data_IF_781207082755
#
_entry.id   IF_781207082755
#
_cell.length_a   1.000
_cell.length_b   1.000
_cell.length_c   1.000
_cell.angle_alpha   90.00
_cell.angle_beta   90.00
_cell.angle_gamma   90.00
#
_symmetry.space_group_name_H-M   'P 1'
#
loop_
_entity.id
_entity.type
_entity.pdbx_description
1 polymer ?
#
# COMPACT_ATOMS: atom_id res chain seq x y z
N UNK A 1 -12.02 -18.44 5.24
CA UNK A 1 -10.31 -18.26 5.38
C UNK A 1 -9.05 -18.04 4.12
N UNK A 2 -9.14 -18.89 3.17
CA UNK A 2 -8.79 -18.58 1.82
C UNK A 2 -8.02 -17.15 1.45
N UNK A 3 -9.50 -16.29 1.08
CA UNK A 3 -9.60 -15.07 1.24
C UNK A 3 -8.77 -14.30 1.82
N UNK A 4 -9.14 -14.51 3.08
CA UNK A 4 -8.69 -13.71 4.23
C UNK A 4 -6.94 -13.70 4.42
N UNK A 5 -6.77 -14.68 4.68
CA UNK A 5 -5.29 -14.80 4.52
C UNK A 5 -4.56 -14.56 3.32
N UNK A 6 -5.13 -14.47 2.34
CA UNK A 6 -4.44 -14.05 0.90
C UNK A 6 -4.23 -12.65 0.75
N UNK A 7 -5.64 -12.06 1.01
CA UNK A 7 -5.68 -10.40 2.00
C UNK A 7 -4.26 -10.08 2.57
N UNK A 8 -4.41 -10.61 3.83
CA UNK A 8 -3.44 -10.32 4.70
C UNK A 8 -1.64 -10.16 3.94
N UNK A 9 -1.75 -11.44 3.78
CA UNK A 9 -0.60 -11.55 3.02
C UNK A 9 -0.02 -10.74 2.00
N UNK A 10 -0.91 -10.31 1.12
CA UNK A 10 -0.42 -9.56 -0.16
C UNK A 10 -0.49 -8.04 0.77
N UNK A 11 -1.37 -8.29 0.71
CA UNK A 11 -1.04 -6.36 1.95
C UNK A 11 0.32 -6.45 2.82
N UNK A 12 0.55 -7.29 3.66
CA UNK A 12 1.94 -7.15 4.35
C UNK A 12 3.06 -7.31 3.63
N UNK A 13 2.81 -7.98 2.67
CA UNK A 13 4.21 -8.00 1.89
C UNK A 13 3.90 -6.41 0.47
N UNK A 14 3.14 -5.53 0.70
CA UNK A 14 2.90 -4.44 -0.10
C UNK A 14 3.66 -3.31 1.46
N UNK A 15 3.23 -3.77 2.26
CA UNK A 15 3.86 -2.68 3.37
C UNK A 15 5.27 -3.20 3.72
N UNK A 16 5.45 -4.50 4.02
CA UNK A 16 6.71 -4.79 4.46
C UNK A 16 7.95 -4.53 3.52
N UNK A 17 8.19 -4.17 2.27
CA UNK A 17 8.93 -4.14 1.56
C UNK A 17 9.48 -2.54 1.77
N UNK A 18 8.82 -1.56 1.92
CA UNK A 18 9.03 -0.13 2.49
C UNK A 18 9.69 -0.42 4.22
N UNK A 19 8.88 -1.44 5.07
CA UNK A 19 9.53 -1.19 6.91
C UNK A 19 11.02 -1.70 6.31
N UNK A 20 10.78 -3.07 5.41
CA UNK A 20 12.43 -3.85 5.60
C UNK A 20 13.67 -2.70 5.33
N UNK A 21 13.19 -1.73 4.00
CA UNK A 21 14.41 -0.97 3.65
C UNK A 21 14.75 0.27 4.88
N UNK A 22 13.10 0.98 4.93
CA UNK A 22 13.56 1.84 5.62
C UNK A 22 13.96 1.73 7.35
N UNK A 23 13.49 0.61 7.89
CA UNK A 23 13.75 -0.05 9.53
C UNK A 23 15.09 -0.64 9.40
N UNK A 24 15.30 -1.35 8.49
CA UNK A 24 16.70 -2.13 8.54
C UNK A 24 18.15 -1.98 7.93
N UNK A 25 17.55 -1.28 6.47
CA UNK A 25 18.26 -0.56 5.94
C UNK A 25 19.00 0.60 5.52
N UNK A 26 18.08 1.65 6.31
CA UNK A 26 18.29 3.27 6.44
C UNK A 26 18.51 3.31 8.15
N UNK A 27 17.71 3.09 8.64
CA UNK A 27 17.54 3.36 10.57
C UNK A 27 17.94 2.49 11.28
N UNK A 28 18.55 1.44 11.00
CA UNK A 28 19.37 0.24 11.97
C UNK A 28 18.23 0.23 13.50
N UNK A 29 16.84 0.10 13.00
CA UNK A 29 15.96 -0.13 13.87
C UNK A 29 15.16 -1.44 14.08
N UNK A 30 16.20 -3.09 14.17
CA UNK A 30 14.76 -4.19 13.92
C UNK A 30 13.51 -4.07 14.81
N UNK A 31 13.94 -2.89 16.06
CA UNK A 31 12.54 -3.16 17.11
C UNK A 31 11.06 -2.72 16.28
N UNK A 32 11.59 -1.76 15.84
CA UNK A 32 10.49 -1.15 14.88
C UNK A 32 10.04 -2.08 13.74
N UNK A 33 10.92 -2.96 12.99
CA UNK A 33 10.47 -3.55 12.13
C UNK A 33 9.95 -4.70 12.64
N UNK A 34 10.21 -5.43 13.83
CA UNK A 34 9.28 -6.33 14.72
C UNK A 34 8.17 -5.90 15.10
N UNK A 35 8.21 -4.99 15.47
CA UNK A 35 6.53 -4.21 15.63
C UNK A 35 5.23 -4.05 14.22
N UNK A 36 6.38 -4.06 13.65
CA UNK A 36 5.47 -3.60 11.83
C UNK A 36 4.94 -4.93 11.54
N UNK A 37 5.97 -6.15 11.93
CA UNK A 37 5.63 -7.40 11.49
C UNK A 37 4.47 -7.84 12.17
N UNK A 38 3.66 -6.86 13.24
CA UNK A 38 2.66 -7.89 14.03
C UNK A 38 1.72 -6.79 13.74
N UNK A 39 2.00 -5.26 13.54
CA UNK A 39 0.75 -4.30 13.34
C UNK A 39 -0.11 -4.66 11.86
N UNK A 40 0.75 -4.80 10.96
CA UNK A 40 0.23 -4.80 9.37
C UNK A 40 -0.93 -5.82 9.36
N UNK A 41 -0.66 -7.02 9.81
CA UNK A 41 -1.67 -8.30 9.78
C UNK A 41 -3.06 -7.48 10.55
N UNK A 42 -2.42 -7.14 11.73
CA UNK A 42 -3.80 -6.91 12.51
C UNK A 42 -4.45 -5.65 11.85
N UNK A 43 -3.72 -4.68 11.39
CA UNK A 43 -4.84 -3.40 10.50
C UNK A 43 -4.83 -4.40 9.49
N UNK A 44 -4.93 -5.22 8.76
CA UNK A 44 -5.37 -5.59 7.25
C UNK A 44 -6.41 -6.79 7.58
N UNK A 45 -6.88 -6.86 8.84
CA UNK A 45 -7.60 -8.12 9.48
C UNK A 45 -8.82 -7.09 9.35
N UNK A 46 -8.87 -5.56 10.03
CA UNK A 46 -10.16 -4.69 10.06
C UNK A 46 -10.20 -4.67 8.79
N UNK A 47 -9.31 -4.21 8.06
CA UNK A 47 -9.19 -3.59 6.42
C UNK A 47 -10.13 -4.39 5.80
N UNK A 48 -9.67 -5.85 5.86
CA UNK A 48 -10.16 -7.52 5.07
C UNK A 48 -11.63 -7.37 5.46
N UNK A 49 -11.96 -7.02 7.36
CA UNK A 49 -13.81 -6.91 7.41
C UNK A 49 -14.34 -5.95 7.01
N UNK A 50 -13.85 -4.58 6.42
CA UNK A 50 -14.78 -3.48 6.00
C UNK A 50 -14.60 -3.76 4.33
N UNK A 51 -13.79 -4.24 3.72
CA UNK A 51 -13.75 -4.93 2.47
C UNK A 51 -14.80 -6.04 2.24
N UNK A 52 -14.70 -7.10 3.00
CA UNK A 52 -15.47 -8.14 2.95
C UNK A 52 -17.55 -7.22 2.93
N UNK A 53 -17.85 -6.41 3.64
CA UNK A 53 -18.85 -6.08 4.02
C UNK A 53 -19.15 -5.17 3.37
N UNK A 54 -18.32 -4.54 2.10
CA UNK A 54 -18.95 -3.53 1.09
C UNK A 54 -19.27 -4.63 0.01
N UNK A 55 -18.05 -5.28 -0.02
CA UNK A 55 -18.60 -6.77 -1.31
C UNK A 55 -20.08 -7.42 -0.74
N UNK A 56 -20.48 -7.43 -0.13
CA UNK A 56 -21.71 -7.98 0.41
C UNK A 56 -23.07 -6.93 0.78
N UNK A 57 -22.56 -5.72 0.89
CA UNK A 57 -23.85 -4.74 1.03
C UNK A 57 -23.71 -3.97 -0.44
N UNK A 58 -22.49 -3.30 -1.22
CA UNK A 58 -22.56 -2.03 -2.12
C UNK A 58 -21.89 -2.50 -2.79
N UNK A 59 -21.38 -3.61 -3.53
CA UNK A 59 -20.94 -3.95 -4.30
C UNK A 59 -20.78 -2.87 -5.71
N UNK A 60 -19.68 -2.37 -6.21
CA UNK A 60 -19.76 -1.21 -7.23
C UNK A 60 -18.70 -0.45 -7.36
N UNK A 61 -18.56 0.41 -8.72
CA UNK A 61 -17.45 1.47 -8.68
C UNK A 61 -17.60 2.24 -7.37
N UNK A 62 -18.59 2.71 -7.37
CA UNK A 62 -18.58 3.72 -6.10
C UNK A 62 -18.10 3.08 -4.77
N UNK A 63 -18.98 2.50 -4.22
CA UNK A 63 -18.04 1.61 -2.99
C UNK A 63 -16.35 1.46 -3.28
N UNK A 64 -15.84 0.90 -4.23
CA UNK A 64 -14.45 0.88 -4.40
C UNK A 64 -13.70 2.20 -4.45
N UNK A 65 -14.58 3.13 -4.94
CA UNK A 65 -13.82 4.45 -4.81
C UNK A 65 -13.97 5.31 -2.89
N UNK A 66 -15.03 4.90 -2.90
CA UNK A 66 -15.37 5.21 -1.18
C UNK A 66 -14.19 4.64 -0.44
N UNK A 67 -14.16 3.50 -0.72
CA UNK A 67 -12.98 2.36 -0.16
C UNK A 67 -11.40 2.84 -0.16
N UNK A 68 -11.26 3.21 -1.84
CA UNK A 68 -9.68 4.13 -1.79
C UNK A 68 -9.63 5.25 -0.98
N UNK A 69 -10.82 6.56 -1.06
CA UNK A 69 -10.78 7.54 -0.59
C UNK A 69 -11.01 7.42 1.11
N UNK A 70 -11.41 6.10 1.87
CA UNK A 70 -11.51 6.21 2.98
C UNK A 70 -10.21 5.81 3.65
N UNK A 71 -9.19 4.47 3.34
CA UNK A 71 -8.65 4.27 3.50
C UNK A 71 -7.21 5.50 3.39
N UNK A 72 -7.33 6.23 2.13
CA UNK A 72 -6.27 7.16 1.95
C UNK A 72 -6.20 8.11 2.77
N UNK A 73 -7.76 8.69 3.74
CA UNK A 73 -7.77 9.54 4.44
C UNK A 73 -7.77 8.84 6.19
N UNK A 74 -8.16 7.62 5.95
CA UNK A 74 -7.56 6.99 7.49
C UNK A 74 -5.89 7.10 7.69
N UNK A 75 -5.54 6.41 6.64
CA UNK A 75 -3.82 6.22 6.73
C UNK A 75 -3.01 7.41 6.94
N UNK A 76 -3.62 8.76 6.08
CA UNK A 76 -3.02 10.15 6.20
C UNK A 76 -3.44 11.00 8.06
N UNK A 77 -4.54 10.11 8.46
CA UNK A 77 -4.99 10.86 9.88
C UNK A 77 -3.98 9.51 10.88
N UNK A 78 -3.62 8.76 10.33
CA UNK A 78 -2.80 8.17 11.39
C UNK A 78 -1.46 8.43 11.22
N UNK A 79 -1.11 8.37 10.26
CA UNK A 79 0.61 9.92 9.90
C UNK A 79 0.46 10.91 10.49
N UNK A 80 -0.69 11.86 10.54
CA UNK A 80 -0.58 13.36 11.01
C UNK A 80 -0.65 13.07 12.65
N UNK A 81 -1.58 11.97 13.48
CA UNK A 81 -2.08 12.26 15.15
C UNK A 81 -1.55 11.08 15.49
N UNK A 82 -0.89 10.35 15.43
CA UNK A 82 -0.30 8.92 15.67
C UNK A 82 1.53 9.22 15.57
N UNK A 83 1.62 9.16 14.15
CA UNK A 83 3.07 9.25 13.74
C UNK A 83 3.52 10.57 14.03
N UNK A 84 3.31 11.46 13.73
CA UNK A 84 3.38 12.76 14.12
C UNK A 84 3.91 13.70 12.72
N UNK A 85 3.89 12.92 11.34
CA UNK A 85 4.25 12.92 9.65
C UNK A 85 2.89 14.63 9.45
N UNK A 86 2.47 15.25 10.02
CA UNK A 86 1.41 16.48 9.85
C UNK A 86 2.25 17.22 9.02
N UNK A 87 1.08 17.85 8.46
CA UNK A 87 1.89 19.42 7.78
C UNK A 87 2.50 20.62 8.37
N UNK A 88 1.74 21.00 9.74
CA UNK A 88 2.05 21.53 10.70
C UNK A 88 3.17 20.67 11.56
N UNK A 89 3.53 19.60 11.93
CA UNK A 89 4.46 19.17 12.74
C UNK A 89 5.94 18.98 11.48
N UNK A 90 5.66 18.14 10.48
CA UNK A 90 6.75 17.55 9.77
C UNK A 90 6.80 18.23 8.29
N UNK A 91 6.69 19.33 7.50
CA UNK A 91 6.25 20.10 6.65
C UNK A 91 7.01 19.27 5.44
N UNK A 92 8.30 18.57 5.35
CA UNK A 92 8.41 18.15 4.55
C UNK A 92 8.10 16.68 4.19
N UNK A 93 7.40 16.06 5.10
CA UNK A 93 6.60 15.06 5.11
C UNK A 93 5.62 15.10 3.66
N UNK A 94 6.34 14.17 2.49
CA UNK A 94 5.28 14.39 1.76
C UNK A 94 3.89 13.41 1.65
N UNK A 95 2.58 14.10 2.13
CA UNK A 95 1.21 13.86 2.50
C UNK A 95 0.63 12.90 1.06
N UNK A 96 1.12 13.38 -0.40
CA UNK A 96 1.08 12.28 -1.42
C UNK A 96 1.15 11.14 -1.44
N UNK A 97 2.56 10.89 -0.91
CA UNK A 97 3.37 9.53 -0.64
C UNK A 97 2.32 8.62 0.67
N UNK A 98 2.57 9.32 1.66
CA UNK A 98 1.95 8.87 2.65
C UNK A 98 0.32 8.11 2.20
N UNK A 99 -0.37 8.82 1.88
CA UNK A 99 -1.59 8.78 1.18
C UNK A 99 -1.82 7.60 0.21
N UNK A 100 -0.68 7.79 -0.79
CA UNK A 100 -0.41 6.22 -1.61
C UNK A 100 -0.20 5.05 -1.04
N UNK A 101 1.00 5.34 -0.05
CA UNK A 101 1.21 3.90 0.64
C UNK A 101 0.05 3.19 1.08
N UNK A 102 -0.40 4.17 2.41
CA UNK A 102 -2.15 3.53 2.55
C UNK A 102 -2.82 3.14 1.79
N UNK A 103 -3.16 3.43 0.68
CA UNK A 103 -4.03 3.10 -0.24
C UNK A 103 -3.42 1.89 -1.37
N UNK A 104 -2.00 1.68 -0.97
CA UNK A 104 -1.65 0.46 -1.40
C UNK A 104 -1.81 -0.69 -0.76
N UNK A 105 -1.35 -0.42 0.67
CA UNK A 105 -1.45 -1.45 1.55
C UNK A 105 -3.36 -1.93 2.09
N UNK A 106 -4.14 -0.73 1.64
CA UNK A 106 -5.24 -1.49 1.63
C UNK A 106 -6.39 -1.98 0.29
N UNK A 107 -5.70 -1.44 -1.11
CA UNK A 107 -6.33 -1.44 -2.31
C UNK A 107 -5.57 -2.78 -3.08
N UNK A 108 -4.61 -3.53 -2.96
CA UNK A 108 -3.83 -3.61 -3.55
C UNK A 108 -4.33 -5.11 -3.26
N UNK A 109 -4.76 -5.64 -1.87
CA UNK A 109 -5.10 -6.80 -1.13
C UNK A 109 -6.28 -7.09 -2.11
N UNK A 110 -6.86 -6.08 -1.90
CA UNK A 110 -8.67 -5.93 -2.38
C UNK A 110 -8.68 -6.14 -3.92
N UNK A 111 -7.52 -5.59 -4.35
CA UNK A 111 -8.17 -6.25 -6.22
C UNK A 111 -7.36 -7.31 -6.66
N UNK A 112 -5.98 -8.19 -5.74
CA UNK A 112 -5.70 -9.23 -5.86
C UNK A 112 -6.44 -10.43 -5.41
N UNK A 113 -7.63 -9.99 -4.30
CA UNK A 113 -8.28 -11.27 -3.94
C UNK A 113 -9.73 -11.30 -4.82
N UNK A 114 -10.03 -10.47 -5.39
CA UNK A 114 -11.27 -10.37 -6.27
C UNK A 114 -10.96 -11.32 -7.78
N UNK A 115 -11.97 -12.49 -7.79
CA UNK A 115 -12.11 -13.59 -8.65
C UNK A 115 -11.67 -13.12 -9.89
N UNK A 116 -12.24 -12.13 -10.35
CA UNK A 116 -13.20 -11.20 -11.71
C UNK A 116 -11.91 -11.35 -12.59
N UNK A 117 -12.13 -12.05 -14.26
CA UNK A 117 -10.87 -12.49 -15.29
C UNK A 117 -10.37 -11.11 -16.02
N UNK A 118 -11.80 -10.15 -15.64
CA UNK A 118 -11.26 -8.73 -16.47
C UNK A 118 -9.83 -7.91 -15.54
N UNK A 119 -9.61 -7.93 -14.49
CA UNK A 119 -8.60 -7.70 -13.68
C UNK A 119 -7.26 -8.38 -14.03
N UNK A 120 -7.12 -9.71 -14.41
CA UNK A 120 -6.28 -10.81 -14.69
C UNK A 120 -5.21 -9.49 -15.16
N UNK A 121 -5.03 -8.57 -16.47
CA UNK A 121 -4.41 -7.75 -16.89
C UNK A 121 -3.56 -6.86 -16.10
N UNK A 122 -4.47 -6.20 -15.07
CA UNK A 122 -4.33 -5.35 -13.96
C UNK A 122 -3.33 -5.84 -12.80
N UNK A 123 -3.85 -7.22 -12.67
CA UNK A 123 -2.77 -8.36 -11.20
C UNK A 123 -1.75 -8.49 -11.43
N UNK A 124 -1.25 -8.88 -12.98
CA UNK A 124 -0.62 -9.24 -13.66
C UNK A 124 0.65 -8.23 -13.79
N UNK A 125 -0.09 -7.03 -14.15
CA UNK A 125 0.68 -5.46 -13.51
C UNK A 125 1.57 -5.36 -12.49
N UNK A 126 0.29 -5.34 -11.30
CA UNK A 126 0.53 -4.78 -10.48
C UNK A 126 1.71 -5.91 -9.80
N UNK A 127 1.69 -6.75 -9.94
CA UNK A 127 2.79 -8.27 -9.24
C UNK A 127 3.97 -7.87 -9.98
N UNK A 128 4.10 -7.56 -11.40
CA UNK A 128 5.57 -7.18 -11.74
C UNK A 128 5.88 -5.77 -11.38
N UNK A 129 4.84 -5.23 -11.61
CA UNK A 129 5.58 -3.64 -11.07
C UNK A 129 6.12 -3.58 -9.45
N UNK A 130 5.22 -4.22 -8.59
CA UNK A 130 5.87 -4.20 -7.30
C UNK A 130 6.89 -4.69 -7.17
N UNK A 131 6.90 -6.50 -7.53
CA UNK A 131 8.31 -7.46 -7.60
C UNK A 131 9.30 -6.77 -7.79
N UNK A 132 9.24 -6.04 -8.94
CA UNK A 132 9.93 -5.11 -10.13
C UNK A 132 11.08 -4.08 -9.30
N UNK A 133 10.16 -2.86 -8.58
CA UNK A 133 10.22 -2.06 -7.80
C UNK A 133 10.80 -2.62 -6.63
N UNK A 134 9.94 -3.26 -5.70
CA UNK A 134 10.71 -3.87 -4.67
C UNK A 134 12.37 -4.84 -4.64
N UNK A 135 12.25 -5.15 -5.84
CA UNK A 135 13.86 -5.86 -6.06
C UNK A 135 14.76 -5.00 -6.52
N UNK A 136 14.52 -4.16 -7.21
CA UNK A 136 15.47 -2.83 -7.73
C UNK A 136 15.76 -1.87 -6.69
N UNK A 137 14.90 -1.53 -5.85
CA UNK A 137 15.09 -0.37 -4.87
C UNK A 137 15.47 -0.87 -3.31
N UNK A 138 15.30 -2.28 -3.61
CA UNK A 138 16.19 -3.10 -2.13
C UNK A 138 17.83 -2.88 -2.80
N UNK A 139 17.93 -3.62 -3.66
CA UNK A 139 19.69 -3.69 -4.29
C UNK A 139 20.26 -2.36 -5.01
N UNK A 140 19.22 -1.45 -5.01
CA UNK A 140 20.24 0.00 -5.12
C UNK A 140 20.48 0.62 -3.51
N UNK A 141 19.68 0.32 -2.64
CA UNK A 141 19.65 0.75 -1.06
C UNK A 141 20.93 0.44 -0.51
N UNK A 142 20.92 -1.10 -1.05
CA UNK A 142 22.59 -2.07 -0.18
C UNK A 142 24.00 -1.40 -0.88
N UNK A 143 23.34 -1.11 -2.38
CA UNK A 143 24.59 -0.44 -3.10
C UNK A 143 24.96 1.16 -2.89
N UNK A 144 23.92 1.98 -2.07
CA UNK A 144 24.14 3.05 -1.98
C UNK A 144 24.87 3.48 -0.34
N UNK A 145 25.61 4.58 -0.19
CA UNK A 145 26.42 4.62 0.94
C UNK A 145 25.26 4.93 2.17
N UNK A 146 26.03 4.26 3.20
CA UNK A 146 24.57 4.76 4.56
C UNK A 146 23.80 6.31 4.44
N UNK A 147 24.78 7.31 4.43
CA UNK A 147 24.51 8.10 4.51
C UNK A 147 23.48 8.92 3.76
N UNK A 148 23.06 8.08 2.37
CA UNK A 148 22.28 8.65 1.37
C UNK A 148 21.15 7.46 0.75
N UNK A 149 21.15 6.55 1.47
CA UNK A 149 20.24 5.16 2.24
C UNK A 149 18.38 5.71 2.24
N UNK A 150 18.69 6.79 3.29
CA UNK A 150 16.93 7.16 3.88
C UNK A 150 16.19 8.01 2.55
N UNK A 151 17.26 9.18 2.18
CA UNK A 151 17.04 9.88 0.99
C UNK A 151 16.14 9.08 -0.02
N UNK A 152 17.10 8.44 -0.49
CA UNK A 152 16.95 7.51 -1.82
C UNK A 152 15.23 6.51 -1.56
N UNK A 153 15.42 5.98 -0.14
CA UNK A 153 14.29 5.11 -0.16
C UNK A 153 12.74 5.88 0.21
N UNK A 154 12.84 7.06 0.22
CA UNK A 154 12.09 8.02 0.67
C UNK A 154 11.20 7.88 -0.66
N UNK A 155 12.17 8.75 -1.24
CA UNK A 155 11.91 9.10 -2.89
C UNK A 155 11.69 7.88 -3.77
N UNK A 156 12.19 6.92 -3.67
CA UNK A 156 11.88 5.54 -4.30
C UNK A 156 10.41 4.88 -4.07
N UNK A 157 10.43 5.12 -2.86
CA UNK A 157 8.92 4.83 -2.52
C UNK A 157 8.03 5.71 -2.90
N UNK A 158 8.17 7.48 -2.27
CA UNK A 158 6.95 7.58 -2.62
C UNK A 158 6.64 7.57 -4.19
N UNK A 159 7.36 7.54 -5.16
CA UNK A 159 7.73 7.60 -6.53
C UNK A 159 6.59 6.18 -7.12
N UNK A 160 6.95 5.45 -6.20
CA UNK A 160 6.54 3.86 -6.92
C UNK A 160 5.10 3.76 -6.25
N UNK A 161 4.69 4.44 -5.36
CA UNK A 161 3.13 4.40 -4.15
C UNK A 161 2.44 4.95 -5.49
N UNK A 162 2.85 6.25 -5.99
CA UNK A 162 2.37 7.43 -6.66
C UNK A 162 1.78 6.67 -7.63
N UNK A 163 3.27 5.95 -8.63
CA UNK A 163 3.01 4.83 -9.85
C UNK A 163 1.91 3.89 -9.46
N UNK A 164 1.31 3.24 -8.63
CA UNK A 164 0.48 2.42 -8.55
C UNK A 164 -1.41 3.02 -8.95
N UNK A 165 -1.13 4.25 -9.01
CA UNK A 165 -2.30 4.84 -9.07
C UNK A 165 -3.03 4.75 -10.76
N UNK A 166 -1.37 4.08 -11.54
CA UNK A 166 -1.83 3.94 -12.78
C UNK A 166 -3.10 2.99 -12.94
N UNK A 167 -2.18 1.80 -12.22
CA UNK A 167 -3.31 0.16 -12.11
C UNK A 167 -4.17 0.88 -11.15
N UNK A 168 -4.73 1.80 -10.36
CA UNK A 168 -6.10 2.18 -9.70
C UNK A 168 -6.79 2.57 -10.96
N UNK A 169 -6.37 3.64 -11.66
CA UNK A 169 -7.03 4.17 -12.55
C UNK A 169 -7.49 2.82 -13.63
N UNK A 170 -6.80 2.05 -14.25
CA UNK A 170 -7.39 0.97 -14.52
C UNK A 170 -7.99 0.44 -13.99
N UNK A 171 -8.38 0.14 -13.03
CA UNK A 171 -8.74 -0.76 -12.28
C UNK A 171 -10.44 -0.10 -12.41
N UNK A 172 -10.74 1.18 -11.64
CA UNK A 172 -12.11 1.83 -11.64
C UNK A 172 -12.25 2.28 -12.97
N UNK A 173 -11.42 1.99 -14.04
CA UNK A 173 -12.26 2.17 -15.27
C UNK A 173 -12.78 0.76 -15.87
N UNK A 174 -12.33 -0.04 -15.72
CA UNK A 174 -12.97 -1.40 -15.81
C UNK A 174 -14.48 -1.95 -14.88
N UNK A 175 -14.21 -1.62 -13.60
CA UNK A 175 -15.03 -0.79 -12.24
C UNK A 175 -16.61 -0.65 -13.18
N UNK A 176 -16.00 0.61 -14.01
CA UNK A 176 -17.31 1.49 -14.13
C UNK A 176 -17.86 0.70 -15.89
N UNK A 177 -17.09 0.58 -16.45
CA UNK A 177 -17.58 -0.39 -17.37
C UNK A 177 -18.61 -1.85 -17.56
N UNK A 178 -18.68 -2.20 -16.22
CA UNK A 178 -19.43 -3.33 -15.95
C UNK A 178 -20.47 -3.04 -15.23
N UNK A 179 -21.06 -1.97 -14.87
CA UNK A 179 -21.87 -1.21 -14.97
C UNK A 179 -22.86 -0.22 -16.02
N UNK A 180 -22.46 -0.78 -17.09
CA UNK A 180 -23.78 -0.25 -18.09
C UNK A 180 -23.77 -1.66 -19.03
#
# INVERSE_FOLDING_TARGET
MKKFLTFVAIGSLVALVVEFQFNLLATHNPGNFIFTLFFYPLYLSVVYQVSSWLDSNRAGFMSDLLYYLFFGLLGLSFEWFVIGNSPWGNPEASNIGMWAFWVAVALVPRIMARPAVEFKAVKKGLVYYLGTYGVASTIMALMLPEGFRLFWIVVVHMVAYIGLHLFYWQYFRLRRRNLS
#
